data_IF_106254665415
#
_entry.id   IF_106254665415
#
_cell.length_a   1.000
_cell.length_b   1.000
_cell.length_c   1.000
_cell.angle_alpha   90.00
_cell.angle_beta   90.00
_cell.angle_gamma   90.00
#
_symmetry.space_group_name_H-M   'P 1'
#
loop_
_entity.id
_entity.type
_entity.pdbx_description
1 polymer ?
#
# COMPACT_ATOMS: atom_id res chain seq x y z
N UNK A 1 17.95 -34.98 52.89
CA UNK A 1 17.93 -33.81 52.63
C UNK A 1 18.32 -33.70 51.22
N UNK A 2 17.15 -33.57 50.78
CA UNK A 2 17.47 -33.55 49.14
C UNK A 2 18.21 -32.31 48.50
N UNK A 3 19.06 -31.78 48.31
CA UNK A 3 19.79 -30.91 47.51
C UNK A 3 18.81 -30.34 46.38
N UNK A 4 17.81 -29.75 45.88
CA UNK A 4 17.62 -29.45 44.13
C UNK A 4 18.74 -28.14 43.56
N UNK A 5 18.83 -28.75 42.77
CA UNK A 5 19.62 -28.10 42.11
C UNK A 5 18.76 -27.53 40.57
N UNK A 6 18.86 -25.88 41.57
CA UNK A 6 17.98 -25.19 40.39
C UNK A 6 19.21 -25.00 39.15
N UNK A 7 18.95 -25.52 37.97
CA UNK A 7 19.87 -24.91 36.72
C UNK A 7 18.88 -24.06 36.12
N UNK A 8 19.46 -22.62 36.48
CA UNK A 8 19.26 -21.54 35.76
C UNK A 8 20.05 -21.58 34.16
N UNK A 9 18.82 -21.99 33.47
CA UNK A 9 18.61 -21.85 31.80
C UNK A 9 18.83 -20.52 31.79
N UNK A 10 20.15 -19.69 31.61
CA UNK A 10 20.23 -18.46 31.60
C UNK A 10 19.92 -18.29 30.01
N UNK A 11 18.63 -18.20 29.35
CA UNK A 11 18.15 -17.66 28.37
C UNK A 11 18.94 -16.39 28.09
N UNK A 12 20.16 -16.48 27.23
CA UNK A 12 20.90 -15.45 26.29
C UNK A 12 20.14 -15.02 25.42
N UNK A 13 19.26 -13.96 25.72
CA UNK A 13 18.84 -13.00 24.78
C UNK A 13 19.39 -12.37 24.08
N UNK A 14 20.28 -13.35 23.01
CA UNK A 14 20.33 -12.52 22.00
C UNK A 14 20.22 -11.12 21.90
N UNK A 15 20.06 -10.11 22.35
CA UNK A 15 19.70 -8.92 21.65
C UNK A 15 20.31 -8.61 20.46
N UNK A 16 19.75 -9.31 19.46
CA UNK A 16 19.96 -9.13 17.69
C UNK A 16 19.32 -7.56 17.74
N UNK A 17 20.13 -7.11 16.82
CA UNK A 17 20.04 -5.34 16.39
C UNK A 17 18.96 -5.33 15.66
N UNK A 18 18.15 -4.74 15.86
CA UNK A 18 16.79 -4.79 15.20
C UNK A 18 16.75 -4.17 13.91
N UNK A 19 17.10 -5.17 13.00
CA UNK A 19 16.88 -4.62 11.38
C UNK A 19 16.52 -3.61 11.60
N UNK A 20 16.73 -2.53 10.93
CA UNK A 20 16.05 -1.29 10.63
C UNK A 20 14.80 -1.64 9.13
N UNK A 21 13.71 -1.24 9.30
CA UNK A 21 13.05 -1.40 8.81
C UNK A 21 13.06 -1.09 7.61
N UNK A 22 12.31 -1.03 6.21
CA UNK A 22 12.54 -0.91 4.56
C UNK A 22 11.02 -0.98 3.71
N UNK A 23 10.86 0.23 2.87
CA UNK A 23 10.44 0.33 2.11
C UNK A 23 10.52 0.25 0.74
N UNK A 24 9.36 -0.73 -0.56
CA UNK A 24 9.42 -0.10 -1.33
C UNK A 24 8.93 0.09 -2.44
N UNK A 25 9.08 1.59 -3.28
CA UNK A 25 7.85 1.64 -3.99
C UNK A 25 8.43 1.40 -5.59
N UNK A 26 8.12 0.44 -6.29
CA UNK A 26 8.31 0.09 -7.63
C UNK A 26 7.48 1.14 -8.69
N UNK A 27 8.52 1.56 -9.74
CA UNK A 27 7.64 2.75 -10.89
C UNK A 27 7.90 2.49 -11.73
N UNK A 28 6.52 2.77 -12.93
CA UNK A 28 6.18 2.75 -14.32
C UNK A 28 6.34 3.77 -15.12
N UNK A 29 6.96 3.70 -15.89
CA UNK A 29 7.28 4.85 -16.64
C UNK A 29 5.42 5.61 -17.19
N UNK A 30 5.32 6.85 -16.86
CA UNK A 30 4.35 7.78 -16.37
C UNK A 30 4.09 7.71 -18.25
N UNK A 31 2.77 8.14 -18.60
CA UNK A 31 2.62 8.27 -20.57
C UNK A 31 2.31 9.55 -20.35
N UNK A 32 1.77 10.34 -19.37
CA UNK A 32 1.33 11.93 -19.32
C UNK A 32 2.64 12.88 -18.41
N UNK A 33 2.41 14.02 -18.67
CA UNK A 33 3.15 14.99 -17.75
C UNK A 33 1.70 15.13 -16.72
N UNK A 34 2.31 15.08 -14.98
CA UNK A 34 1.43 15.15 -13.70
C UNK A 34 2.38 15.22 -12.82
N UNK A 35 1.99 14.84 -11.52
CA UNK A 35 2.65 15.03 -10.34
C UNK A 35 2.30 13.83 -9.25
N UNK A 36 3.67 13.11 -8.83
CA UNK A 36 3.32 12.11 -8.24
C UNK A 36 3.63 12.59 -6.72
N UNK A 37 2.28 12.34 -5.42
CA UNK A 37 2.96 12.51 -4.51
C UNK A 37 3.02 11.63 -3.39
N UNK A 38 4.16 11.53 -2.65
CA UNK A 38 4.94 10.07 -2.40
C UNK A 38 5.23 10.99 -0.20
N UNK A 39 4.40 9.77 0.15
CA UNK A 39 5.06 9.74 1.76
C UNK A 39 5.57 8.55 2.62
N UNK A 40 6.48 8.88 3.25
CA UNK A 40 6.16 8.23 4.08
C UNK A 40 6.44 8.79 5.85
N UNK A 41 5.65 8.35 6.78
CA UNK A 41 5.32 8.77 7.93
C UNK A 41 5.89 7.49 9.46
N UNK A 42 5.92 7.73 10.06
CA UNK A 42 6.25 6.96 11.59
C UNK A 42 5.33 7.19 12.55
N UNK A 43 4.38 6.68 12.79
CA UNK A 43 3.27 6.67 13.81
C UNK A 43 3.97 6.45 15.19
N UNK A 44 5.63 5.67 15.46
CA UNK A 44 5.38 4.87 16.95
C UNK A 44 6.38 5.22 17.05
N UNK A 45 7.89 5.73 16.39
CA UNK A 45 9.05 5.91 16.76
C UNK A 45 9.10 7.33 16.82
N UNK A 46 9.55 7.91 15.90
CA UNK A 46 10.29 9.62 16.23
C UNK A 46 8.57 10.61 15.58
N UNK A 47 7.77 10.33 14.89
CA UNK A 47 6.50 10.57 14.52
C UNK A 47 7.07 11.10 13.13
N UNK A 48 7.91 11.35 12.29
CA UNK A 48 8.22 11.99 11.63
C UNK A 48 7.48 11.65 10.71
N UNK A 49 7.54 12.57 9.46
CA UNK A 49 6.81 12.57 8.23
C UNK A 49 7.44 13.24 7.25
N UNK A 50 8.18 12.29 5.68
CA UNK A 50 8.64 12.99 4.44
C UNK A 50 7.74 12.49 3.67
N UNK A 51 7.28 14.12 3.14
CA UNK A 51 5.77 14.03 2.04
C UNK A 51 6.97 14.53 1.07
N UNK A 52 6.58 14.49 -0.73
CA UNK A 52 7.20 15.21 -1.20
C UNK A 52 6.06 15.10 -2.40
N UNK A 53 5.61 16.13 -3.51
CA UNK A 53 4.98 16.39 -4.65
C UNK A 53 6.15 16.31 -5.96
N UNK A 54 6.00 15.73 -6.68
CA UNK A 54 7.12 15.60 -7.69
C UNK A 54 6.68 15.61 -8.96
N UNK A 55 7.06 16.52 -10.04
CA UNK A 55 6.55 17.12 -11.08
C UNK A 55 7.02 16.05 -12.10
N UNK A 56 6.20 15.05 -12.51
CA UNK A 56 6.81 14.26 -13.51
C UNK A 56 6.22 14.89 -15.47
N UNK A 57 7.42 14.38 -16.24
CA UNK A 57 6.99 14.55 -17.86
C UNK A 57 6.88 13.35 -18.66
N UNK A 58 5.71 13.04 -19.21
CA UNK A 58 5.48 12.39 -20.42
C UNK A 58 6.69 11.54 -20.80
N UNK A 59 7.97 12.58 -21.20
CA UNK A 59 9.48 11.84 -21.55
C UNK A 59 10.11 11.17 -20.01
N UNK A 60 9.41 11.02 -19.29
CA UNK A 60 10.70 10.43 -18.15
C UNK A 60 10.66 8.71 -18.30
N UNK A 61 11.52 8.69 -18.54
CA UNK A 61 11.55 7.01 -17.72
C UNK A 61 11.13 6.27 -17.00
N UNK A 62 10.79 5.06 -16.29
CA UNK A 62 10.79 4.76 -14.79
C UNK A 62 11.87 5.10 -14.36
N UNK A 63 13.43 5.36 -14.80
CA UNK A 63 14.59 5.51 -14.10
C UNK A 63 14.63 6.66 -13.73
N UNK A 64 14.02 7.61 -14.69
CA UNK A 64 13.67 9.13 -14.61
C UNK A 64 13.09 9.61 -13.81
N UNK A 65 11.74 9.03 -13.72
CA UNK A 65 10.62 9.34 -12.71
C UNK A 65 11.15 8.52 -11.11
N UNK A 66 11.74 7.63 -10.76
CA UNK A 66 12.21 7.08 -9.94
C UNK A 66 13.54 7.80 -9.28
N UNK A 67 14.18 8.03 -10.23
CA UNK A 67 14.93 9.18 -9.73
C UNK A 67 14.57 10.82 -8.76
N UNK A 68 14.02 10.93 -9.71
CA UNK A 68 13.41 12.63 -9.33
C UNK A 68 12.73 12.22 -7.36
N UNK A 69 11.81 11.34 -7.90
CA UNK A 69 11.55 10.81 -6.47
C UNK A 69 12.53 10.69 -5.34
N UNK A 70 12.95 9.86 -5.51
CA UNK A 70 14.00 9.44 -4.94
C UNK A 70 14.93 11.05 -4.12
N UNK A 71 15.48 11.53 -5.31
CA UNK A 71 16.19 13.09 -4.78
C UNK A 71 15.20 13.71 -4.15
N UNK A 72 13.83 14.16 -4.60
CA UNK A 72 13.22 14.86 -3.79
C UNK A 72 12.51 14.23 -2.20
N UNK A 73 12.63 13.21 -2.18
CA UNK A 73 12.26 12.73 -0.84
C UNK A 73 13.86 12.73 0.09
N UNK A 74 14.97 11.98 -0.19
CA UNK A 74 16.23 12.52 0.24
C UNK A 74 16.45 13.86 0.73
N UNK A 75 15.78 14.85 -0.63
CA UNK A 75 16.38 16.22 0.18
C UNK A 75 15.38 16.94 1.32
N UNK A 76 14.08 16.61 1.41
CA UNK A 76 13.27 16.43 2.51
C UNK A 76 13.56 16.02 3.86
N UNK A 77 13.92 14.86 3.65
CA UNK A 77 14.52 14.25 4.98
C UNK A 77 15.67 14.51 5.71
N UNK A 78 16.24 15.12 4.61
CA UNK A 78 17.44 16.01 5.24
C UNK A 78 17.50 17.52 5.77
N UNK A 79 15.99 17.80 4.88
CA UNK A 79 15.40 19.48 5.26
C UNK A 79 15.26 19.01 7.08
N UNK A 80 14.83 18.37 7.01
CA UNK A 80 13.85 17.83 8.33
C UNK A 80 14.84 16.88 9.21
N UNK A 81 15.92 17.25 9.24
CA UNK A 81 16.63 16.12 10.03
C UNK A 81 16.28 14.51 10.41
N UNK A 82 15.55 14.11 9.62
CA UNK A 82 15.13 12.54 9.68
C UNK A 82 16.60 12.21 9.04
N UNK A 83 16.81 10.44 9.79
CA UNK A 83 17.75 9.87 9.81
C UNK A 83 17.62 8.81 8.44
N UNK A 84 16.39 8.74 7.70
CA UNK A 84 16.10 7.82 6.87
C UNK A 84 17.28 7.79 5.52
N UNK A 85 17.20 7.15 4.57
CA UNK A 85 17.63 6.52 3.90
C UNK A 85 16.99 6.55 2.65
N UNK A 86 17.60 7.46 1.00
CA UNK A 86 16.47 7.05 -0.33
C UNK A 86 17.77 6.19 -0.96
N UNK A 87 17.59 5.11 -1.86
CA UNK A 87 18.41 4.25 -2.51
C UNK A 87 18.08 3.65 -3.61
N UNK A 88 18.79 3.70 -4.67
CA UNK A 88 18.18 3.08 -5.68
C UNK A 88 18.01 0.98 -5.12
N UNK A 89 17.14 0.65 -6.18
CA UNK A 89 17.34 -0.93 -5.63
C UNK A 89 17.28 -1.43 -7.35
N UNK A 90 17.42 -2.67 -7.47
CA UNK A 90 17.99 -3.06 -8.68
C UNK A 90 16.42 -2.88 -9.68
N UNK A 91 16.72 -2.50 -10.69
CA UNK A 91 15.28 -1.63 -11.81
C UNK A 91 14.76 -0.32 -11.47
N UNK A 92 13.29 -0.19 -11.82
CA UNK A 92 12.96 1.21 -11.59
C UNK A 92 12.13 1.34 -10.00
N UNK A 93 12.73 0.93 -8.88
CA UNK A 93 12.80 0.79 -7.76
C UNK A 93 13.17 1.65 -7.10
N UNK A 94 12.60 2.52 -5.50
CA UNK A 94 13.25 3.15 -4.60
C UNK A 94 12.98 2.50 -3.37
N UNK A 95 13.69 2.57 -2.71
CA UNK A 95 14.17 1.56 -0.96
C UNK A 95 14.41 2.87 -0.35
N UNK A 96 13.28 2.69 0.64
CA UNK A 96 13.21 2.97 1.53
C UNK A 96 14.04 2.92 2.86
N UNK A 97 15.01 3.44 3.58
CA UNK A 97 16.07 2.65 4.72
C UNK A 97 16.02 3.20 5.99
N UNK A 98 16.50 2.76 7.31
CA UNK A 98 16.93 3.07 8.33
C UNK A 98 15.10 3.48 8.88
N UNK A 99 14.53 3.02 8.31
CA UNK A 99 12.99 2.98 8.75
C UNK A 99 12.91 2.24 10.49
N UNK A 100 12.51 3.23 11.72
CA UNK A 100 11.80 2.53 12.73
C UNK A 100 11.17 1.15 12.31
N UNK A 101 11.36 -0.36 13.02
CA UNK A 101 10.74 -1.18 12.60
C UNK A 101 9.09 -1.59 13.04
N UNK A 102 8.68 -0.63 13.27
CA UNK A 102 7.23 -0.48 14.24
C UNK A 102 6.85 0.93 13.53
N UNK A 103 5.14 1.14 12.84
CA UNK A 103 4.75 1.75 13.29
C UNK A 103 4.56 2.84 12.01
N UNK A 104 5.23 2.24 10.66
CA UNK A 104 5.70 3.02 9.54
C UNK A 104 4.22 2.60 8.24
N UNK A 105 4.19 3.86 7.96
CA UNK A 105 3.35 3.93 6.74
C UNK A 105 4.07 4.62 5.51
N UNK A 106 3.49 4.42 4.29
CA UNK A 106 4.09 4.36 2.92
C UNK A 106 3.16 4.75 2.33
N UNK A 107 2.56 5.97 1.72
CA UNK A 107 1.60 6.16 0.70
C UNK A 107 1.86 6.46 -0.67
N UNK A 108 1.77 6.75 -1.94
CA UNK A 108 1.86 6.73 -3.30
C UNK A 108 0.61 7.08 -3.90
N UNK A 109 0.79 8.35 -4.54
CA UNK A 109 -0.47 8.88 -5.74
C UNK A 109 0.31 9.07 -6.88
N UNK A 110 -0.16 8.93 -7.73
CA UNK A 110 0.83 9.21 -9.57
C UNK A 110 -0.06 10.04 -9.63
N UNK A 111 -1.19 10.30 -9.12
CA UNK A 111 -2.27 11.20 -10.21
C UNK A 111 -1.49 12.43 -11.36
N UNK A 112 -2.50 12.03 -12.22
CA UNK A 112 -2.32 12.87 -13.95
C UNK A 112 -1.22 12.34 -14.80
N UNK A 113 -0.47 10.93 -14.34
CA UNK A 113 0.61 10.08 -14.82
C UNK A 113 0.04 9.22 -15.67
N UNK A 114 -1.55 9.15 -15.65
CA UNK A 114 -2.22 8.14 -16.41
C UNK A 114 -0.98 6.98 -16.78
N UNK A 115 -0.74 6.23 -15.52
CA UNK A 115 0.45 4.93 -15.35
C UNK A 115 -0.75 3.75 -15.25
N UNK A 116 -0.13 2.35 -15.72
CA UNK A 116 -1.11 1.70 -16.02
C UNK A 116 -1.22 0.88 -14.81
N UNK A 117 0.41 0.89 -13.99
CA UNK A 117 0.27 -0.22 -13.11
C UNK A 117 1.27 0.59 -11.87
N UNK A 118 1.49 0.42 -10.77
CA UNK A 118 2.78 0.94 -9.89
C UNK A 118 2.35 0.09 -8.92
N UNK A 119 3.50 -0.18 -8.13
CA UNK A 119 3.62 -1.05 -6.77
C UNK A 119 4.12 -0.44 -5.34
N UNK A 120 3.67 -0.09 -4.31
CA UNK A 120 4.05 -0.17 -2.96
C UNK A 120 4.28 -1.27 -2.23
N UNK A 121 5.83 -1.53 -2.17
CA UNK A 121 5.92 -2.59 -1.29
C UNK A 121 6.31 -2.07 0.22
N UNK A 122 5.92 -2.48 1.63
CA UNK A 122 6.93 -2.58 2.72
C UNK A 122 7.45 -3.68 3.31
N UNK A 123 8.12 -3.42 3.57
CA UNK A 123 8.81 -4.32 4.91
C UNK A 123 9.35 -4.09 6.12
N UNK A 124 8.68 -3.79 6.90
CA UNK A 124 8.76 -3.90 8.12
C UNK A 124 9.11 -5.24 9.17
N UNK A 125 10.56 -5.01 9.40
CA UNK A 125 10.54 -6.10 10.53
C UNK A 125 9.45 -6.58 11.37
N UNK A 126 8.74 -7.75 10.81
CA UNK A 126 7.52 -7.71 11.93
C UNK A 126 8.19 -7.94 13.45
N UNK A 127 7.27 -7.03 14.14
CA UNK A 127 6.84 -7.41 15.36
C UNK A 127 6.41 -8.75 15.57
N UNK A 128 6.59 -10.14 16.38
CA UNK A 128 5.83 -10.89 16.57
C UNK A 128 4.58 -10.80 16.33
N UNK A 129 3.84 -10.87 15.40
CA UNK A 129 1.84 -11.31 15.49
C UNK A 129 1.59 -9.99 14.66
N UNK A 130 2.34 -9.17 13.87
CA UNK A 130 1.49 -7.87 13.36
C UNK A 130 1.72 -8.06 11.99
N UNK A 131 0.35 -8.79 11.42
CA UNK A 131 1.20 -8.68 9.72
C UNK A 131 1.03 -7.31 9.17
N UNK A 132 1.26 -6.67 7.80
CA UNK A 132 1.60 -5.77 7.09
C UNK A 132 -0.27 -5.37 6.61
N UNK A 133 -0.52 -4.49 6.60
CA UNK A 133 -2.29 -4.07 6.15
C UNK A 133 -1.95 -3.24 5.05
N UNK A 134 -2.95 -2.77 4.36
CA UNK A 134 -2.79 -1.96 3.10
C UNK A 134 -4.32 -1.38 2.44
N UNK A 135 -4.29 -0.56 1.57
CA UNK A 135 -5.22 0.18 1.05
C UNK A 135 -5.15 0.19 -0.56
N UNK A 136 -6.32 0.04 -1.11
CA UNK A 136 -5.85 0.43 -2.78
C UNK A 136 -7.26 1.30 -2.85
N UNK A 137 -7.47 2.58 -3.67
CA UNK A 137 -8.63 3.28 -4.09
C UNK A 137 -8.05 4.21 -4.75
N UNK A 138 -9.53 5.15 -4.25
CA UNK A 138 -8.71 7.01 -5.03
C UNK A 138 -9.80 7.91 -3.93
N UNK A 139 -9.07 8.95 -4.06
CA UNK A 139 -9.43 9.71 -3.14
C UNK A 139 -10.82 10.72 -3.51
N UNK A 140 -10.98 10.51 -4.70
CA UNK A 140 -11.98 11.49 -5.24
C UNK A 140 -13.40 10.71 -4.93
N UNK A 141 -14.74 10.69 -5.39
CA UNK A 141 -15.64 10.98 -5.09
C UNK A 141 -16.24 10.01 -6.53
N UNK A 142 -15.72 10.26 -7.76
CA UNK A 142 -15.66 9.50 -8.61
C UNK A 142 -15.00 9.55 -9.82
N UNK A 143 -14.93 8.25 -10.83
CA UNK A 143 -13.77 8.13 -11.12
C UNK A 143 -14.18 7.97 -13.19
N UNK A 144 -13.29 8.90 -14.00
CA UNK A 144 -13.67 9.04 -15.45
C UNK A 144 -13.09 7.71 -15.98
N UNK A 145 -14.55 7.04 -16.81
CA UNK A 145 -14.24 5.97 -17.04
C UNK A 145 -13.65 5.96 -18.28
N UNK A 146 -13.25 7.19 -18.76
CA UNK A 146 -12.55 7.03 -20.18
C UNK A 146 -10.86 8.64 -20.02
N UNK A 147 -10.45 8.07 -20.98
CA UNK A 147 -9.12 9.61 -20.98
C UNK A 147 -9.90 10.51 -21.58
N UNK A 148 -8.72 11.22 -21.76
CA UNK A 148 -8.66 12.72 -21.98
C UNK A 148 -8.73 12.42 -24.11
N UNK A 149 -8.63 11.30 -24.41
CA UNK A 149 -8.60 11.48 -26.12
C UNK A 149 -10.14 10.17 -26.34
N UNK A 150 -10.92 10.30 -25.03
CA UNK A 150 -11.83 9.39 -25.45
C UNK A 150 -11.85 7.97 -25.39
N UNK A 151 -10.53 7.53 -25.00
CA UNK A 151 -10.49 6.37 -25.09
C UNK A 151 -10.38 5.66 -23.82
N UNK A 152 -11.26 4.17 -23.67
CA UNK A 152 -11.66 3.45 -22.17
C UNK A 152 -10.45 3.88 -21.39
N UNK A 153 -10.29 3.94 -19.86
CA UNK A 153 -9.45 3.74 -19.13
C UNK A 153 -9.01 2.67 -18.72
N UNK A 154 -8.16 2.26 -18.44
CA UNK A 154 -8.06 0.75 -17.58
C UNK A 154 -7.87 1.27 -16.28
N UNK A 155 -7.73 0.30 -15.15
CA UNK A 155 -7.81 0.46 -13.87
C UNK A 155 -7.57 -0.94 -13.37
N UNK A 156 -6.11 -0.79 -12.91
CA UNK A 156 -5.83 -1.67 -11.96
C UNK A 156 -5.51 -1.98 -10.48
N UNK A 157 -5.73 -2.96 -9.90
CA UNK A 157 -5.35 -3.57 -8.52
C UNK A 157 -5.38 -4.87 -8.27
N UNK A 158 -4.30 -4.83 -7.47
CA UNK A 158 -3.94 -6.35 -6.80
C UNK A 158 -2.66 -6.52 -5.55
N UNK A 159 -2.47 -7.49 -5.34
CA UNK A 159 -1.41 -7.79 -4.18
C UNK A 159 -0.60 -8.14 -5.40
N UNK A 160 0.66 -8.70 -4.61
CA UNK A 160 1.83 -9.23 -4.77
C UNK A 160 1.78 -10.09 -3.32
N UNK A 161 2.00 -11.64 -3.40
CA UNK A 161 2.02 -12.37 -2.77
C UNK A 161 3.51 -13.53 -2.96
N UNK A 162 4.42 -13.08 -2.55
CA UNK A 162 5.84 -13.92 -2.65
C UNK A 162 6.36 -14.02 -3.52
N UNK A 163 5.91 -12.41 -4.28
CA UNK A 163 7.43 -12.08 -5.42
C UNK A 163 6.21 -12.24 -6.79
N UNK A 164 5.02 -13.18 -6.37
CA UNK A 164 3.71 -13.04 -7.78
C UNK A 164 2.92 -12.05 -7.52
N UNK A 165 2.75 -11.59 -8.58
CA UNK A 165 1.98 -10.38 -8.89
C UNK A 165 -0.25 -11.26 -8.94
N UNK A 166 -0.89 -11.12 -8.16
CA UNK A 166 -2.08 -11.50 -8.47
C UNK A 166 -2.80 -9.86 -8.76
N UNK A 167 -3.18 -10.06 -9.70
CA UNK A 167 -3.80 -8.56 -10.29
C UNK A 167 -4.98 -8.63 -11.13
N UNK A 168 -5.97 -8.07 -10.73
CA UNK A 168 -7.21 -7.75 -11.28
C UNK A 168 -7.47 -6.02 -11.89
N UNK A 169 -7.78 -6.14 -13.93
CA UNK A 169 -8.11 -5.37 -14.57
C UNK A 169 -9.35 -4.99 -15.02
N UNK A 170 -9.93 -3.37 -14.79
CA UNK A 170 -11.13 -3.01 -15.57
C UNK A 170 -11.20 -2.15 -16.34
N UNK A 171 -11.70 -1.91 -17.55
CA UNK A 171 -11.76 -1.27 -18.47
C UNK A 171 -13.26 -0.23 -18.49
N UNK A 172 -12.69 0.90 -18.83
CA UNK A 172 -13.78 2.16 -18.70
C UNK A 172 -14.86 1.56 -19.59
N UNK A 173 -15.30 0.98 -20.68
CA UNK A 173 -16.10 0.34 -21.49
C UNK A 173 -16.56 -0.75 -20.85
N UNK A 174 -16.25 -1.49 -19.58
CA UNK A 174 -17.17 -2.43 -19.30
C UNK A 174 -18.50 -2.79 -19.28
N UNK A 175 -19.51 -3.46 -19.39
CA UNK A 175 -20.42 -3.40 -19.57
C UNK A 175 -21.54 -3.78 -18.50
N UNK A 176 -20.78 -3.37 -17.15
CA UNK A 176 -20.98 -3.11 -15.62
C UNK A 176 -21.50 -1.40 -16.10
N UNK A 177 -20.47 -1.12 -16.53
CA UNK A 177 -20.79 0.66 -16.50
C UNK A 177 -21.72 1.25 -17.17
N UNK A 178 -22.91 0.44 -17.81
CA UNK A 178 -23.68 0.54 -18.46
C UNK A 178 -23.81 1.93 -19.65
N UNK A 179 -22.63 2.03 -20.33
CA UNK A 179 -22.24 2.86 -21.26
C UNK A 179 -22.26 4.35 -20.29
N UNK A 180 -22.02 4.63 -19.21
CA UNK A 180 -21.69 5.85 -18.22
C UNK A 180 -20.28 6.65 -18.62
N UNK A 181 -20.15 7.64 -18.52
CA UNK A 181 -18.74 8.30 -18.60
C UNK A 181 -18.33 8.09 -17.66
N UNK A 182 -18.89 8.29 -16.52
CA UNK A 182 -17.70 8.03 -15.28
C UNK A 182 -18.65 7.33 -14.12
N UNK A 183 -18.31 6.89 -13.20
CA UNK A 183 -18.63 6.09 -12.10
C UNK A 183 -18.36 6.10 -10.88
N UNK A 184 -18.89 6.56 -9.85
CA UNK A 184 -18.94 6.27 -8.10
C UNK A 184 -17.38 5.63 -7.89
N UNK A 185 -16.67 6.42 -7.20
CA UNK A 185 -15.42 5.02 -7.09
C UNK A 185 -15.66 3.94 -5.94
N UNK A 186 -16.96 4.26 -5.37
CA UNK A 186 -17.22 2.81 -5.02
C UNK A 186 -17.63 2.23 -5.76
N UNK A 187 -18.50 1.95 -6.52
CA UNK A 187 -18.76 1.29 -7.63
C UNK A 187 -17.37 0.27 -8.26
N UNK A 188 -16.73 1.47 -8.95
CA UNK A 188 -15.30 1.02 -9.10
C UNK A 188 -14.76 -0.18 -8.09
N UNK A 189 -14.70 0.26 -7.22
CA UNK A 189 -13.96 -0.22 -6.15
C UNK A 189 -14.60 -1.44 -5.69
N UNK A 190 -16.08 -1.80 -5.65
CA UNK A 190 -16.63 -2.69 -5.54
C UNK A 190 -16.56 -3.91 -6.83
N UNK A 191 -16.47 -3.24 -7.93
CA UNK A 191 -16.50 -4.15 -9.21
C UNK A 191 -14.84 -4.68 -9.29
N UNK A 192 -13.65 -3.90 -8.96
CA UNK A 192 -12.87 -4.36 -8.60
C UNK A 192 -12.56 -5.50 -7.23
N UNK A 193 -13.02 -5.38 -6.70
CA UNK A 193 -13.25 -6.13 -5.42
C UNK A 193 -13.72 -7.30 -5.78
N UNK A 194 -14.60 -7.23 -6.34
CA UNK A 194 -15.30 -8.72 -6.77
C UNK A 194 -14.41 -9.56 -7.63
N UNK A 195 -13.89 -8.44 -8.43
CA UNK A 195 -13.03 -9.62 -9.92
C UNK A 195 -11.66 -10.01 -9.15
N UNK A 196 -11.20 -9.11 -8.30
CA UNK A 196 -10.07 -9.18 -7.36
C UNK A 196 -10.25 -10.65 -6.18
N UNK A 197 -11.56 -10.52 -5.45
CA UNK A 197 -11.36 -11.44 -4.26
C UNK A 197 -11.57 -13.06 -4.43
N UNK A 198 -11.99 -13.86 -5.98
CA UNK A 198 -11.69 -15.09 -6.06
C UNK A 198 -10.44 -15.51 -6.85
N UNK A 199 -9.45 -14.34 -7.27
CA UNK A 199 -8.20 -14.87 -7.62
C UNK A 199 -7.32 -14.80 -6.06
N UNK A 200 -7.89 -14.26 -5.64
CA UNK A 200 -6.68 -14.22 -4.30
C UNK A 200 -7.25 -15.71 -2.91
N UNK A 201 -8.34 -15.96 -3.12
CA UNK A 201 -9.17 -16.56 -1.76
C UNK A 201 -8.06 -17.97 -1.89
N UNK A 202 -7.36 -18.47 -2.76
CA UNK A 202 -6.45 -19.92 -2.74
C UNK A 202 -5.40 -19.18 -3.16
N UNK A 203 -4.65 -18.35 -2.69
CA UNK A 203 -3.17 -17.90 -2.74
C UNK A 203 -2.48 -17.51 -1.70
N UNK A 204 -2.88 -18.22 -0.61
CA UNK A 204 -2.55 -18.15 0.77
C UNK A 204 -2.19 -16.63 1.29
N UNK A 205 -2.62 -15.98 0.63
CA UNK A 205 -2.69 -14.46 1.45
C UNK A 205 -3.35 -14.00 2.24
N UNK A 206 -3.29 -13.35 2.69
CA UNK A 206 -4.41 -12.83 4.13
C UNK A 206 -6.08 -12.77 3.64
N UNK A 207 -6.41 -11.50 3.93
CA UNK A 207 -7.70 -11.34 3.80
C UNK A 207 -8.04 -10.26 2.85
N UNK A 208 -8.88 -9.73 2.05
CA UNK A 208 -9.17 -9.15 1.34
C UNK A 208 -10.75 -8.36 2.06
N UNK A 209 -10.93 -7.01 2.21
CA UNK A 209 -12.09 -6.27 2.91
C UNK A 209 -12.56 -5.57 2.14
N UNK A 210 -13.84 -5.09 1.48
CA UNK A 210 -14.20 -3.87 1.05
C UNK A 210 -16.16 -3.84 1.32
N UNK A 211 -16.33 -2.90 1.71
CA UNK A 211 -17.61 -1.97 2.23
C UNK A 211 -18.76 -1.41 1.80
N UNK A 212 -19.81 -1.33 1.80
CA UNK A 212 -20.54 -0.77 0.59
C UNK A 212 -20.14 0.71 1.21
N UNK A 213 -20.40 1.74 0.39
CA UNK A 213 -19.76 3.22 0.70
C UNK A 213 -18.00 3.07 0.76
N UNK A 214 -17.37 2.15 0.91
CA UNK A 214 -16.00 2.12 0.94
C UNK A 214 -15.35 2.52 -0.77
N UNK A 215 -14.29 3.62 -0.57
CA UNK A 215 -13.72 4.40 -1.77
C UNK A 215 -12.84 3.12 -2.03
N UNK A 216 -12.58 2.11 -1.04
CA UNK A 216 -10.68 1.31 -0.84
C UNK A 216 -11.51 0.08 -0.90
N UNK A 217 -10.05 -0.82 -1.28
CA UNK A 217 -10.39 -2.02 -1.03
C UNK A 217 -9.08 -2.32 0.60
N UNK A 218 -9.54 -2.85 1.15
CA UNK A 218 -8.52 -2.87 2.48
C UNK A 218 -7.76 -4.35 1.99
N UNK A 219 -6.39 -4.38 2.79
CA UNK A 219 -5.29 -5.31 2.41
C UNK A 219 -5.00 -5.93 3.49
N UNK A 220 -5.30 -7.21 4.33
CA UNK A 220 -4.06 -7.35 4.98
C UNK A 220 -3.64 -9.21 4.97
N UNK A 221 -2.70 -9.43 5.45
CA UNK A 221 -1.49 -10.19 4.69
C UNK A 221 -1.59 -11.47 5.84
N UNK A 222 -1.13 -12.33 5.47
CA UNK A 222 -0.98 -13.60 6.24
C UNK A 222 0.33 -13.35 6.87
N UNK A 223 0.37 -13.81 8.28
CA UNK A 223 1.31 -13.85 8.89
C UNK A 223 2.02 -15.76 8.69
N UNK A 224 3.33 -15.48 8.11
CA UNK A 224 3.43 -16.71 8.36
C UNK A 224 4.67 -16.89 9.15
N UNK A 225 4.76 -16.29 10.21
CA UNK A 225 5.58 -16.50 11.32
C UNK A 225 7.38 -16.71 11.21
N UNK A 226 7.68 -16.38 10.29
CA UNK A 226 9.26 -16.81 9.76
C UNK A 226 9.29 -15.98 8.41
N UNK A 227 8.54 -15.89 7.60
CA UNK A 227 9.57 -15.09 6.30
C UNK A 227 8.98 -13.29 6.73
N UNK A 228 10.08 -13.00 6.97
CA UNK A 228 10.28 -11.42 6.71
C UNK A 228 9.56 -11.52 5.05
N UNK A 229 8.78 -11.27 4.96
CA UNK A 229 8.00 -11.72 3.38
C UNK A 229 8.41 -10.31 2.53
N UNK A 230 9.60 -10.37 1.61
CA UNK A 230 10.64 -10.16 0.40
C UNK A 230 9.48 -10.28 -0.67
N UNK A 231 7.96 -10.00 -0.45
CA UNK A 231 7.41 -10.49 -1.89
C UNK A 231 5.72 -10.14 -1.64
N UNK A 232 5.40 -9.36 -0.23
CA UNK A 232 3.93 -8.69 -0.22
C UNK A 232 3.81 -7.61 -0.58
N UNK A 233 3.07 -6.97 -1.35
CA UNK A 233 2.94 -5.65 -1.85
C UNK A 233 1.48 -5.67 -2.51
N UNK A 234 1.51 -4.00 -2.56
CA UNK A 234 0.00 -3.81 -3.31
C UNK A 234 0.12 -3.28 -4.70
N UNK A 235 -0.52 -3.31 -5.70
CA UNK A 235 -0.42 -3.69 -6.87
C UNK A 235 -1.63 -1.88 -7.21
N UNK A 236 -1.45 -1.11 -7.74
CA UNK A 236 -2.67 -0.30 -8.10
C UNK A 236 -2.15 0.63 -9.64
N UNK A 237 -3.14 0.85 -10.05
CA UNK A 237 -3.24 1.93 -11.04
C UNK A 237 -4.01 2.04 -12.30
N UNK A 238 -3.86 3.45 -12.73
CA UNK A 238 -4.76 3.91 -13.75
C UNK A 238 -4.63 4.62 -15.00
N UNK A 239 -5.10 4.28 -16.21
CA UNK A 239 -4.80 5.28 -17.26
C UNK A 239 -5.18 6.67 -17.55
N UNK A 240 -6.83 6.70 -16.26
CA UNK A 240 -7.37 8.05 -16.35
C UNK A 240 -6.51 8.88 -15.81
N UNK A 241 -6.60 10.10 -16.29
CA UNK A 241 -5.77 11.11 -16.00
C UNK A 241 -6.98 12.03 -14.22
N UNK A 242 -7.70 11.86 -13.92
CA UNK A 242 -8.75 12.37 -13.10
C UNK A 242 -8.11 12.32 -11.73
N UNK A 243 -8.04 11.43 -11.53
CA UNK A 243 -6.76 10.82 -10.44
C UNK A 243 -6.49 9.60 -10.56
N UNK A 244 -5.19 9.45 -10.00
CA UNK A 244 -4.39 8.44 -10.35
C UNK A 244 -5.58 6.91 -8.96
N UNK A 245 -5.03 5.74 -9.04
CA UNK A 245 -5.33 4.84 -7.97
C UNK A 245 -4.12 4.76 -6.85
N UNK A 246 -4.58 4.82 -6.05
CA UNK A 246 -3.40 5.08 -4.77
C UNK A 246 -3.36 4.11 -4.15
N UNK A 247 -1.95 3.74 -3.55
CA UNK A 247 -1.75 2.93 -2.63
C UNK A 247 -0.79 2.95 -1.17
N UNK A 248 -2.25 2.64 -0.03
CA UNK A 248 -1.26 3.02 1.39
C UNK A 248 -1.07 1.62 2.13
N UNK A 249 0.11 1.52 2.28
CA UNK A 249 0.46 0.29 3.19
C UNK A 249 1.03 0.93 4.45
N UNK A 250 0.70 -0.31 5.35
CA UNK A 250 1.03 0.37 7.21
C UNK A 250 1.44 -0.85 7.52
N UNK A 251 2.44 -0.34 8.83
CA UNK A 251 2.53 -1.31 9.92
C UNK A 251 2.16 -0.94 11.22
N UNK A 252 0.99 -0.69 11.55
CA UNK A 252 0.64 -0.14 12.97
C UNK A 252 -0.07 -1.18 13.74
N UNK A 253 0.84 -1.63 14.69
CA UNK A 253 -0.16 -2.59 15.83
C UNK A 253 -1.39 -2.16 16.17
N UNK A 254 -2.50 -2.48 15.96
CA UNK A 254 -3.56 -2.04 16.07
C UNK A 254 -3.48 -1.04 17.59
N UNK A 255 -4.15 0.25 17.34
CA UNK A 255 -4.33 1.10 18.41
C UNK A 255 -6.28 1.27 18.25
N UNK A 256 -6.79 0.03 18.95
CA UNK A 256 -8.15 0.01 19.31
C UNK A 256 -9.10 -0.14 17.64
N UNK A 257 -8.61 0.29 16.50
CA UNK A 257 -9.63 0.51 15.18
C UNK A 257 -10.37 -0.89 14.46
N UNK A 258 -9.69 -2.10 14.90
CA UNK A 258 -10.56 -3.24 14.54
C UNK A 258 -11.89 -3.13 15.79
N UNK A 259 -11.69 -3.22 17.14
CA UNK A 259 -12.34 -2.87 18.09
C UNK A 259 -13.29 -2.10 17.80
N UNK A 260 -13.12 -0.72 17.36
CA UNK A 260 -13.90 0.32 17.06
C UNK A 260 -14.66 -0.13 15.93
N UNK A 261 -14.57 -0.78 14.96
CA UNK A 261 -15.12 -1.77 13.66
C UNK A 261 -15.98 -3.02 14.07
N UNK A 262 -15.63 -3.81 14.99
CA UNK A 262 -16.48 -4.71 15.33
C UNK A 262 -17.52 -4.43 16.40
N UNK A 263 -17.17 -3.29 17.14
CA UNK A 263 -18.14 -2.37 17.94
C UNK A 263 -19.74 -1.59 17.07
N UNK A 264 -19.03 -1.16 16.02
CA UNK A 264 -19.84 -0.37 15.32
C UNK A 264 -20.39 -1.53 14.36
N UNK A 265 -20.13 -3.09 14.34
CA UNK A 265 -21.28 -4.12 13.78
C UNK A 265 -21.93 -4.50 14.45
N UNK A 266 -21.26 -4.40 15.96
CA UNK A 266 -22.14 -4.80 17.28
C UNK A 266 -23.26 -4.15 17.43
N UNK A 267 -23.27 -3.01 17.13
CA UNK A 267 -24.30 -1.84 17.59
C UNK A 267 -24.78 -1.95 16.82
N UNK A 268 -24.89 -1.93 15.24
CA UNK A 268 -25.88 -2.21 14.33
C UNK A 268 -26.65 -3.19 14.44
N UNK A 269 -26.05 -4.33 15.08
CA UNK A 269 -26.97 -5.44 15.14
C UNK A 269 -27.80 -5.52 16.18
N UNK A 270 -27.74 -4.71 17.19
CA UNK A 270 -28.60 -4.37 18.64
C UNK A 270 -29.86 -3.14 18.06
N UNK A 271 -29.72 -2.39 16.87
CA UNK A 271 -31.21 -1.85 16.50
C UNK A 271 -32.03 -2.02 15.80
N UNK A 272 -31.56 -3.90 15.01
CA UNK A 272 -32.35 -4.40 14.24
C UNK A 272 -33.00 -5.39 15.06
N UNK A 273 -33.29 -5.63 16.05
CA UNK A 273 -33.70 -6.40 16.87
C UNK A 273 -34.51 -5.83 18.14
N UNK A 274 -35.00 -4.53 17.70
CA UNK A 274 -35.85 -4.11 18.66
C UNK A 274 -37.09 -3.31 18.04
#
# INVERSE_FOLDING_TARGET
MRKLITSAIAAVCVSGVASAATMDFNITPPRRAGTVFVQVRDFLGTGATVGVNVPITAADTAITKRNKIRDALAAQAAAQGVPWTFTNVAGPAVRVGNLPAKGVTGLFVPRGTGEYRDELYINGGCPENHPPRGKMGMEQSSASLYDENGLPATFTVGIKHNGVPIETTVSGDDARFNGQSSVSTHELMGILYNDLNPLVSGSGYGSLYWGPGNQYIDVNFAYSGSDESTGNGLIFGTTSTSDGLTGEGTYVPEPASLMLLSLAGLLIRRRGAA
#
